data_IF_376222071236
#
_entry.id   IF_376222071236
#
_cell.length_a   1.000
_cell.length_b   1.000
_cell.length_c   1.000
_cell.angle_alpha   90.00
_cell.angle_beta   90.00
_cell.angle_gamma   90.00
#
_symmetry.space_group_name_H-M   'P 1'
#
loop_
_entity.id
_entity.type
_entity.pdbx_description
1 polymer ?
#
# COMPACT_ATOMS: atom_id res chain seq x y z
N UNK A 1 6.34 -3.28 -9.44
CA UNK A 1 6.24 -3.77 -8.32
C UNK A 1 5.27 -2.97 -7.27
N UNK A 2 4.14 -3.41 -6.61
CA UNK A 2 3.36 -1.77 -5.87
C UNK A 2 4.14 -1.73 -4.16
N UNK A 3 4.38 -0.55 -4.08
CA UNK A 3 4.31 -0.43 -2.65
C UNK A 3 3.56 0.09 -1.95
N UNK A 4 3.39 -0.25 -0.90
CA UNK A 4 2.14 0.28 -0.04
C UNK A 4 2.55 1.03 1.36
N UNK A 5 1.81 2.39 1.43
CA UNK A 5 2.90 2.83 2.25
C UNK A 5 1.10 3.33 3.79
N UNK A 6 1.28 2.39 4.48
CA UNK A 6 0.10 3.36 5.47
C UNK A 6 0.34 4.52 6.37
N UNK A 7 -0.83 5.04 6.08
CA UNK A 7 -0.59 6.73 6.23
C UNK A 7 -1.53 7.55 7.78
N UNK A 8 -1.96 6.03 8.23
CA UNK A 8 -2.43 5.75 9.30
C UNK A 8 -1.67 6.03 10.59
N UNK A 9 -1.86 6.04 11.79
CA UNK A 9 -1.08 6.11 13.00
C UNK A 9 -0.70 5.31 13.58
N UNK A 10 -1.74 4.05 13.33
CA UNK A 10 -1.81 2.80 14.02
C UNK A 10 -0.75 1.59 12.78
N UNK A 11 -0.44 0.50 12.92
CA UNK A 11 0.22 -0.22 12.76
C UNK A 11 -0.57 -1.10 12.33
N UNK A 12 -0.98 -1.71 11.09
CA UNK A 12 -1.82 -2.75 10.47
C UNK A 12 -1.18 -4.08 9.95
N UNK A 13 -1.79 -5.06 9.45
CA UNK A 13 -1.23 -6.87 8.69
C UNK A 13 -2.39 -6.45 8.28
N UNK A 14 -1.73 -6.64 6.83
CA UNK A 14 -2.72 -7.58 5.36
C UNK A 14 -3.30 -8.65 6.21
N UNK A 15 -4.26 -9.14 5.95
CA UNK A 15 -5.07 -10.52 5.71
C UNK A 15 -3.66 -11.89 5.69
N UNK A 16 -2.80 -11.84 4.94
CA UNK A 16 -1.69 -12.96 4.68
C UNK A 16 -0.68 -12.70 6.30
N UNK A 17 -0.67 -11.80 7.15
CA UNK A 17 0.26 -11.76 7.76
C UNK A 17 1.19 -10.67 8.31
N UNK A 18 1.47 -9.90 7.06
CA UNK A 18 2.69 -8.76 6.31
C UNK A 18 2.24 -7.57 7.14
N UNK A 19 3.53 -6.83 7.97
CA UNK A 19 3.33 -5.95 8.86
C UNK A 19 3.23 -4.68 7.55
N UNK A 20 2.29 -3.50 8.00
CA UNK A 20 2.43 -2.34 7.71
C UNK A 20 2.61 -1.18 8.79
N UNK A 21 3.82 -1.07 8.68
CA UNK A 21 4.10 0.23 9.49
C UNK A 21 3.72 1.32 9.07
N UNK A 22 3.84 2.26 10.09
CA UNK A 22 2.87 3.66 9.74
C UNK A 22 3.81 4.86 9.27
N UNK A 23 3.71 5.47 8.13
CA UNK A 23 5.20 5.96 7.49
C UNK A 23 5.33 5.09 6.29
N UNK A 24 5.60 4.23 6.42
CA UNK A 24 6.53 3.36 5.76
C UNK A 24 6.42 3.00 4.44
N UNK A 25 6.92 3.13 3.22
CA UNK A 25 6.41 2.42 1.79
C UNK A 25 6.96 0.79 2.30
N UNK A 26 5.57 -0.20 2.09
CA UNK A 26 6.15 -1.50 1.92
C UNK A 26 6.36 -1.67 0.61
N UNK A 27 7.17 -2.96 0.23
CA UNK A 27 6.34 -3.27 -0.92
C UNK A 27 6.31 -4.62 -0.81
N UNK A 28 4.65 -5.06 -1.51
CA UNK A 28 3.77 -6.02 -1.48
C UNK A 28 4.02 -6.79 -2.41
N UNK A 29 4.18 -8.00 -2.12
CA UNK A 29 3.92 -9.09 -3.04
C UNK A 29 2.59 -9.37 -3.53
N UNK A 30 2.46 -10.13 -4.43
CA UNK A 30 0.65 -10.62 -5.01
C UNK A 30 -0.48 -9.46 -4.85
N UNK A 31 -0.26 -8.05 -4.76
CA UNK A 31 -0.47 -7.15 -4.70
C UNK A 31 -1.83 -7.17 -5.27
N UNK A 32 -2.32 -7.54 -6.88
CA UNK A 32 -3.27 -8.13 -7.31
C UNK A 32 -3.97 -9.17 -6.92
N UNK A 33 -3.82 -9.49 -5.73
CA UNK A 33 -4.55 -10.50 -4.65
C UNK A 33 -5.15 -9.92 -3.41
N UNK A 34 -4.28 -8.80 -3.24
CA UNK A 34 -4.70 -7.92 -2.15
C UNK A 34 -5.87 -6.91 -2.15
N UNK A 35 -5.23 -6.56 -3.36
CA UNK A 35 -6.40 -5.28 -4.03
C UNK A 35 -7.54 -5.82 -4.54
N UNK A 36 -7.99 -7.00 -4.44
CA UNK A 36 -9.13 -8.04 -4.49
C UNK A 36 -9.74 -7.59 -3.16
N UNK A 37 -9.16 -7.41 -2.04
CA UNK A 37 -10.00 -8.11 -0.95
C UNK A 37 -10.22 -6.66 -0.68
N UNK A 38 -11.75 -7.05 -0.14
CA UNK A 38 -12.56 -5.59 0.10
C UNK A 38 -12.08 -4.88 1.22
N UNK A 39 -11.51 -5.52 2.68
CA UNK A 39 -10.90 -4.95 3.43
C UNK A 39 -10.13 -4.04 3.02
N UNK A 40 -9.24 -4.48 2.07
CA UNK A 40 -7.56 -3.34 2.06
C UNK A 40 -8.29 -2.27 0.65
N UNK A 41 -9.23 -2.33 0.07
CA UNK A 41 -9.82 -1.50 -0.92
C UNK A 41 -10.55 -0.53 -0.05
N UNK A 42 -11.71 -1.00 1.49
CA UNK A 42 -11.83 0.13 2.18
C UNK A 42 -10.61 0.83 2.85
N UNK A 43 -9.69 0.06 3.08
CA UNK A 43 -8.62 1.03 3.56
C UNK A 43 -8.07 2.19 2.48
N UNK A 44 -8.30 1.88 1.14
CA UNK A 44 -7.61 3.06 0.05
C UNK A 44 -8.49 3.49 0.15
N UNK A 45 -10.19 3.54 0.31
CA UNK A 45 -10.67 4.41 -0.44
C UNK A 45 -10.92 5.26 0.91
N UNK A 46 -10.72 4.62 2.00
CA UNK A 46 -10.54 5.96 3.52
C UNK A 46 -8.90 6.79 3.39
N UNK A 47 -8.39 5.95 2.32
CA UNK A 47 -7.16 7.26 2.36
C UNK A 47 -5.99 6.74 3.61
N UNK A 48 -6.26 5.40 4.48
CA UNK A 48 -5.35 4.52 5.30
C UNK A 48 -4.44 3.51 4.52
N UNK A 49 -4.52 3.52 3.17
CA UNK A 49 -3.48 2.83 2.57
C UNK A 49 -3.41 4.05 1.23
N UNK A 50 -1.46 4.74 1.22
CA UNK A 50 -1.07 4.87 -0.46
C UNK A 50 -1.16 3.54 -0.84
N UNK A 51 -1.50 3.52 -2.40
CA UNK A 51 -0.71 2.83 -3.24
C UNK A 51 0.20 3.42 -4.12
N UNK A 52 1.58 3.01 -4.30
CA UNK A 52 2.36 3.82 -5.12
C UNK A 52 2.96 2.81 -6.50
N UNK A 53 2.03 2.62 -7.78
CA UNK A 53 3.14 2.32 -8.30
C UNK A 53 4.69 2.68 -8.29
N UNK A 54 5.64 1.43 -7.89
CA UNK A 54 6.96 1.48 -8.47
C UNK A 54 7.30 1.46 -9.35
N UNK A 55 6.69 1.67 -10.81
CA UNK A 55 6.93 1.81 -12.37
C UNK A 55 6.19 3.17 -12.94
N UNK A 56 5.80 4.17 -11.77
CA UNK A 56 6.24 5.67 -12.68
C UNK A 56 7.59 6.09 -12.14
N UNK A 57 8.61 6.06 -13.45
CA UNK A 57 9.59 7.11 -13.05
C UNK A 57 9.27 8.04 -12.49
N UNK A 58 10.22 8.60 -11.67
CA UNK A 58 9.80 9.88 -11.31
C UNK A 58 9.96 10.83 -12.50
N UNK A 59 9.10 11.93 -12.20
CA UNK A 59 8.99 12.88 -13.51
C UNK A 59 10.05 13.38 -13.50
N UNK A 60 10.68 13.22 -14.98
CA UNK A 60 12.02 13.61 -14.85
C UNK A 60 11.80 15.59 -14.88
N UNK A 61 12.14 16.22 -13.88
CA UNK A 61 12.04 17.48 -14.12
C UNK A 61 13.44 17.86 -14.90
N UNK A 62 12.70 18.59 -15.87
CA UNK A 62 13.44 19.36 -17.09
C UNK A 62 14.54 20.35 -16.55
#
# INVERSE_FOLDING_TARGET
MIKITNTSRAMFHFPDGTPLEPGVPTTVKDWEVHSKNAAVRAWIDQGVLAVTDATAPAPDED
#
